data_IF_189319561493
#
_entry.id   IF_189319561493
#
_cell.length_a   1.000
_cell.length_b   1.000
_cell.length_c   1.000
_cell.angle_alpha   90.00
_cell.angle_beta   90.00
_cell.angle_gamma   90.00
#
_symmetry.space_group_name_H-M   'P 1'
#
loop_
_entity.id
_entity.type
_entity.pdbx_description
1 polymer ?
#
# COMPACT_ATOMS: atom_id res chain seq x y z
N UNK A 1 -22.88 -9.63 -9.24
CA UNK A 1 -21.65 -10.26 -10.08
C UNK A 1 -21.83 -11.82 -9.94
N UNK A 2 -21.89 -12.40 -10.97
CA UNK A 2 -21.20 -14.21 -11.19
C UNK A 2 -20.81 -14.18 -10.25
N UNK A 3 -18.98 -13.71 -10.10
CA UNK A 3 -18.10 -14.12 -9.34
C UNK A 3 -19.06 -14.17 -7.40
N UNK A 4 -19.42 -13.58 -7.47
CA UNK A 4 -19.91 -13.69 -5.69
C UNK A 4 -20.93 -14.74 -5.60
N UNK A 5 -21.68 -14.78 -6.86
CA UNK A 5 -22.39 -16.16 -6.66
C UNK A 5 -22.10 -17.08 -7.01
N UNK A 6 -21.05 -17.44 -7.59
CA UNK A 6 -20.08 -18.44 -7.80
C UNK A 6 -18.94 -18.77 -6.97
N UNK A 7 -18.50 -17.80 -5.71
CA UNK A 7 -18.15 -17.72 -4.64
C UNK A 7 -18.02 -19.14 -3.99
N UNK A 8 -16.62 -20.09 -3.85
CA UNK A 8 -16.95 -21.51 -2.96
C UNK A 8 -17.84 -22.52 -3.76
N UNK A 9 -17.99 -22.12 -5.36
CA UNK A 9 -18.88 -22.98 -5.89
C UNK A 9 -18.11 -24.30 -6.65
N UNK A 10 -17.98 -25.35 -6.18
CA UNK A 10 -16.64 -26.47 -6.56
C UNK A 10 -17.43 -27.58 -7.30
N UNK A 11 -17.08 -27.74 -8.67
CA UNK A 11 -17.53 -28.75 -9.16
C UNK A 11 -16.31 -29.56 -10.38
N UNK A 12 -16.04 -30.82 -10.85
CA UNK A 12 -15.27 -31.75 -11.50
C UNK A 12 -15.44 -30.75 -12.99
N UNK A 13 -16.38 -30.46 -13.20
CA UNK A 13 -16.46 -30.65 -14.73
C UNK A 13 -15.87 -29.08 -15.41
N UNK A 14 -16.15 -27.92 -14.63
CA UNK A 14 -15.47 -26.63 -15.15
C UNK A 14 -14.02 -26.98 -15.21
N UNK A 15 -13.41 -27.66 -14.06
CA UNK A 15 -12.14 -27.68 -14.15
C UNK A 15 -11.12 -28.30 -14.70
N UNK A 16 -11.94 -29.58 -15.48
CA UNK A 16 -11.60 -30.13 -16.40
C UNK A 16 -11.69 -29.61 -18.39
N UNK A 17 -12.81 -28.29 -17.70
CA UNK A 17 -12.88 -28.22 -19.51
C UNK A 17 -12.12 -27.77 -20.08
N UNK A 18 -12.05 -27.99 -21.97
CA UNK A 18 -10.80 -27.46 -22.79
C UNK A 18 -11.73 -26.57 -23.45
N UNK A 19 -11.82 -25.24 -24.01
CA UNK A 19 -12.83 -24.21 -24.64
C UNK A 19 -12.10 -23.70 -25.80
N UNK A 20 -12.16 -24.25 -27.17
CA UNK A 20 -11.46 -23.46 -28.35
C UNK A 20 -11.29 -21.79 -28.30
N UNK A 21 -12.41 -21.01 -27.26
CA UNK A 21 -12.17 -19.84 -26.94
C UNK A 21 -11.91 -19.62 -25.79
N UNK A 22 -11.19 -20.07 -25.00
CA UNK A 22 -10.69 -20.07 -23.61
C UNK A 22 -9.17 -19.14 -24.25
N UNK A 23 -9.79 -18.09 -23.43
CA UNK A 23 -8.22 -17.53 -23.36
C UNK A 23 -6.91 -18.39 -22.79
N UNK A 24 -6.81 -18.89 -21.91
CA UNK A 24 -5.56 -19.49 -21.49
C UNK A 24 -4.83 -20.70 -22.81
N UNK A 25 -5.85 -20.95 -23.55
CA UNK A 25 -5.13 -21.77 -24.83
C UNK A 25 -5.09 -21.11 -26.17
N UNK A 26 -5.15 -19.48 -26.09
CA UNK A 26 -4.93 -18.85 -27.16
C UNK A 26 -3.82 -19.28 -27.70
N UNK A 27 -2.72 -19.50 -27.67
CA UNK A 27 -1.26 -20.06 -27.82
C UNK A 27 -1.68 -21.64 -28.73
N UNK A 28 -2.40 -21.90 -28.58
CA UNK A 28 -2.85 -23.19 -29.62
C UNK A 28 -3.12 -22.89 -30.90
N UNK A 29 -4.12 -21.62 -30.65
CA UNK A 29 -3.95 -20.98 -32.36
C UNK A 29 -2.91 -19.79 -33.03
N UNK A 30 -1.83 -20.35 -32.71
CA UNK A 30 -0.57 -19.18 -33.07
C UNK A 30 -0.32 -19.52 -34.44
N UNK A 31 -0.07 -21.02 -34.88
CA UNK A 31 -0.56 -21.27 -36.17
C UNK A 31 -1.26 -20.49 -37.58
N UNK A 32 -2.55 -20.11 -36.90
CA UNK A 32 -3.29 -19.47 -37.70
C UNK A 32 -3.13 -17.95 -37.86
N UNK A 33 -2.10 -17.18 -37.39
CA UNK A 33 -1.96 -16.00 -37.56
C UNK A 33 -1.34 -16.21 -39.17
N UNK A 34 -0.82 -17.14 -40.06
CA UNK A 34 -0.16 -17.12 -41.08
C UNK A 34 -1.63 -16.96 -41.81
N UNK A 35 -2.90 -17.12 -41.52
CA UNK A 35 -4.07 -17.19 -42.23
C UNK A 35 -4.57 -15.76 -41.97
N UNK A 36 -4.35 -14.43 -41.29
CA UNK A 36 -4.72 -13.24 -41.06
C UNK A 36 -4.26 -12.84 -42.07
N UNK A 37 -4.90 -11.57 -42.52
CA UNK A 37 -4.78 -10.66 -43.28
C UNK A 37 -2.78 -10.09 -42.82
N UNK A 38 -2.13 -9.88 -43.92
CA UNK A 38 -1.09 -9.20 -43.86
C UNK A 38 -0.81 -8.25 -42.72
N UNK A 39 -1.05 -7.11 -43.03
CA UNK A 39 -1.38 -6.10 -42.17
C UNK A 39 -1.30 -6.26 -40.85
N UNK A 40 -2.06 -7.28 -40.25
CA UNK A 40 -2.31 -7.49 -38.92
C UNK A 40 -1.58 -8.93 -38.26
N UNK A 41 -0.64 -9.56 -39.05
CA UNK A 41 0.22 -10.76 -38.85
C UNK A 41 1.33 -10.57 -37.97
N UNK A 42 1.72 -9.02 -37.53
CA UNK A 42 2.95 -8.52 -36.78
C UNK A 42 2.12 -8.03 -35.40
N UNK A 43 1.21 -7.47 -35.51
CA UNK A 43 0.30 -7.02 -34.61
C UNK A 43 0.12 -8.65 -33.64
N UNK A 44 -0.39 -9.44 -34.04
CA UNK A 44 -0.82 -10.93 -34.05
C UNK A 44 -0.02 -11.45 -32.97
N UNK A 45 1.54 -11.23 -33.78
CA UNK A 45 2.91 -12.25 -33.27
C UNK A 45 3.48 -11.46 -32.13
N UNK A 46 3.19 -10.12 -32.09
CA UNK A 46 3.19 -9.02 -30.99
C UNK A 46 2.29 -9.47 -29.83
N UNK A 47 1.11 -9.50 -29.71
CA UNK A 47 0.10 -10.33 -28.85
C UNK A 47 0.73 -11.23 -28.31
N UNK A 48 0.71 -12.77 -28.69
CA UNK A 48 1.14 -13.83 -28.88
C UNK A 48 2.29 -13.83 -27.72
N UNK A 49 3.91 -13.37 -27.87
CA UNK A 49 4.72 -13.12 -27.70
C UNK A 49 4.81 -12.41 -26.30
N UNK A 50 4.32 -11.42 -26.02
CA UNK A 50 3.78 -10.49 -25.03
C UNK A 50 2.98 -12.10 -24.62
N UNK A 51 1.95 -12.52 -24.41
CA UNK A 51 1.27 -13.13 -23.88
C UNK A 51 1.96 -14.49 -23.15
N UNK A 52 2.78 -14.98 -24.36
CA UNK A 52 3.72 -16.09 -23.97
C UNK A 52 4.70 -15.76 -22.90
N UNK A 53 5.38 -14.65 -22.83
CA UNK A 53 6.40 -14.23 -22.09
C UNK A 53 6.52 -13.40 -20.82
N UNK A 54 5.26 -12.88 -20.39
CA UNK A 54 4.66 -11.82 -19.55
C UNK A 54 3.66 -12.20 -18.92
N UNK A 55 2.30 -12.76 -19.55
CA UNK A 55 1.44 -12.65 -19.01
C UNK A 55 0.62 -14.12 -18.40
N UNK A 56 1.59 -15.25 -19.29
CA UNK A 56 1.25 -16.65 -19.20
C UNK A 56 1.92 -16.49 -17.48
N UNK A 57 3.15 -16.15 -17.43
CA UNK A 57 3.67 -16.62 -15.73
C UNK A 57 3.27 -16.26 -14.98
N UNK A 58 2.37 -14.34 -15.14
CA UNK A 58 1.60 -13.84 -14.32
C UNK A 58 0.28 -14.60 -14.20
N UNK A 59 -0.31 -14.70 -14.98
CA UNK A 59 -1.69 -15.65 -14.85
C UNK A 59 -1.97 -16.66 -13.87
N UNK A 60 -0.67 -17.62 -13.76
CA UNK A 60 0.05 -18.69 -12.52
C UNK A 60 -0.38 -18.59 -11.49
N UNK A 61 -0.07 -17.02 -10.76
CA UNK A 61 -0.15 -16.61 -9.84
C UNK A 61 -1.35 -16.22 -8.94
N UNK A 62 -2.17 -15.51 -10.09
CA UNK A 62 -3.51 -14.99 -9.74
C UNK A 62 -4.73 -15.89 -9.36
N UNK A 63 -5.34 -15.23 -8.78
CA UNK A 63 -6.86 -16.01 -7.70
C UNK A 63 -7.22 -16.73 -8.55
N UNK A 64 -7.59 -17.92 -8.55
CA UNK A 64 -8.64 -18.47 -9.25
C UNK A 64 -9.61 -19.16 -8.76
N UNK A 65 -11.13 -19.52 -9.59
CA UNK A 65 -12.26 -19.80 -8.92
C UNK A 65 -12.98 -20.47 -10.23
N UNK A 66 -14.16 -20.87 -9.89
CA UNK A 66 -15.13 -21.23 -11.15
C UNK A 66 -15.46 -19.65 -11.80
N UNK A 67 -15.12 -19.35 -12.91
CA UNK A 67 -15.80 -18.20 -13.53
C UNK A 67 -16.53 -18.47 -14.86
N UNK A 68 -18.00 -17.49 -14.98
CA UNK A 68 -18.68 -17.39 -16.39
C UNK A 68 -18.40 -17.60 -17.35
N UNK A 69 -16.61 -16.96 -18.12
CA UNK A 69 -15.89 -17.74 -19.31
C UNK A 69 -16.21 -16.78 -20.36
N UNK A 70 -17.86 -16.14 -20.06
CA UNK A 70 -18.70 -15.51 -21.14
C UNK A 70 -19.62 -14.76 -21.08
N UNK A 71 -18.99 -13.65 -20.12
CA UNK A 71 -19.73 -12.43 -20.07
C UNK A 71 -19.39 -11.67 -21.39
N UNK A 72 -20.53 -11.38 -22.14
CA UNK A 72 -20.75 -10.33 -22.75
C UNK A 72 -22.23 -9.23 -22.89
N UNK A 73 -22.32 -8.48 -24.17
CA UNK A 73 -24.04 -8.19 -23.87
C UNK A 73 -24.74 -8.97 -24.33
N UNK A 74 -24.81 -9.71 -24.86
CA UNK A 74 -26.42 -10.83 -25.38
C UNK A 74 -26.54 -11.61 -24.11
N UNK A 75 -25.63 -11.81 -23.03
CA UNK A 75 -25.38 -12.67 -22.08
C UNK A 75 -26.01 -12.11 -20.79
N UNK A 76 -26.39 -10.89 -20.97
CA UNK A 76 -26.65 -9.75 -19.58
C UNK A 76 -28.19 -9.36 -20.26
N UNK A 77 -29.27 -9.67 -19.17
CA UNK A 77 -30.79 -9.31 -19.41
C UNK A 77 -30.81 -8.13 -18.50
N UNK A 78 -31.53 -7.39 -18.75
CA UNK A 78 -31.72 -5.87 -18.81
C UNK A 78 -33.16 -5.62 -18.40
N UNK A 79 -33.50 -4.86 -17.09
CA UNK A 79 -34.96 -4.86 -16.95
C UNK A 79 -35.68 -3.06 -17.96
N UNK A 80 -36.44 -2.84 -17.74
CA UNK A 80 -37.24 -1.48 -19.04
C UNK A 80 -36.75 -0.37 -17.95
N UNK A 81 -35.97 -0.19 -16.93
CA UNK A 81 -35.17 0.94 -16.90
C UNK A 81 -33.50 0.88 -17.20
N UNK A 82 -33.35 0.30 -17.52
CA UNK A 82 -31.85 -0.50 -17.97
C UNK A 82 -30.80 -0.99 -17.57
N UNK A 83 -31.42 -1.74 -16.35
CA UNK A 83 -30.53 -2.31 -15.12
C UNK A 83 -31.01 -3.38 -15.52
N UNK A 84 -29.35 -4.10 -15.27
CA UNK A 84 -29.01 -5.59 -15.19
C UNK A 84 -29.81 -6.44 -14.38
N UNK A 85 -30.48 -7.21 -14.61
CA UNK A 85 -31.40 -7.78 -14.01
C UNK A 85 -31.24 -9.06 -14.11
N UNK A 86 -30.43 -9.87 -15.04
CA UNK A 86 -29.92 -11.40 -14.57
C UNK A 86 -28.74 -11.77 -15.91
N UNK A 87 -28.06 -12.48 -15.21
CA UNK A 87 -26.96 -13.21 -16.94
C UNK A 87 -27.08 -14.73 -16.82
N UNK A 88 -27.67 -15.05 -18.21
CA UNK A 88 -27.37 -16.20 -18.68
C UNK A 88 -26.25 -16.68 -19.28
N UNK A 89 -26.48 -17.63 -19.75
CA UNK A 89 -25.79 -18.84 -20.55
C UNK A 89 -24.49 -19.32 -19.89
N UNK A 90 -24.50 -19.84 -18.55
CA UNK A 90 -23.56 -20.88 -17.35
C UNK A 90 -22.86 -21.83 -18.65
N UNK A 91 -23.20 -22.22 -19.75
CA UNK A 91 -22.38 -23.16 -20.36
C UNK A 91 -21.20 -23.12 -20.72
N UNK A 92 -20.62 -21.85 -20.60
CA UNK A 92 -18.90 -22.11 -20.59
C UNK A 92 -18.07 -21.59 -19.35
N UNK A 93 -18.83 -22.15 -18.12
CA UNK A 93 -18.01 -21.99 -16.88
C UNK A 93 -16.71 -22.48 -17.26
N UNK A 94 -15.84 -22.04 -16.64
CA UNK A 94 -14.70 -22.81 -16.37
C UNK A 94 -13.84 -22.51 -15.25
N UNK A 95 -12.85 -23.26 -14.38
CA UNK A 95 -11.78 -22.87 -13.37
C UNK A 95 -10.73 -22.22 -14.22
N UNK A 96 -10.13 -20.91 -13.58
CA UNK A 96 -9.32 -19.98 -14.35
C UNK A 96 -9.26 -18.81 -13.42
N UNK A 97 -8.12 -17.91 -13.49
CA UNK A 97 -8.08 -16.50 -13.21
C UNK A 97 -9.27 -15.92 -13.40
N UNK A 98 -9.55 -15.05 -12.39
CA UNK A 98 -10.34 -14.33 -11.69
C UNK A 98 -10.42 -12.86 -12.97
N UNK A 99 -9.63 -12.76 -13.46
CA UNK A 99 -9.68 -11.37 -14.22
C UNK A 99 -9.77 -11.60 -15.48
N UNK A 100 -9.74 -13.27 -16.17
CA UNK A 100 -10.39 -13.42 -17.23
C UNK A 100 -11.91 -12.95 -17.91
N UNK A 101 -12.80 -12.93 -16.39
CA UNK A 101 -14.11 -12.69 -16.44
C UNK A 101 -14.41 -11.58 -16.79
N UNK A 102 -13.40 -10.47 -16.43
CA UNK A 102 -13.30 -8.99 -16.49
C UNK A 102 -12.92 -8.68 -17.93
N UNK A 103 -11.66 -9.79 -18.39
CA UNK A 103 -11.06 -9.53 -19.58
C UNK A 103 -11.77 -9.53 -20.97
N UNK A 104 -12.54 -10.86 -20.84
CA UNK A 104 -13.58 -11.27 -21.51
C UNK A 104 -14.76 -10.15 -22.13
N UNK A 105 -15.50 -9.71 -21.00
CA UNK A 105 -16.17 -8.92 -20.26
C UNK A 105 -15.48 -7.62 -21.74
N UNK A 106 -14.62 -7.18 -20.98
CA UNK A 106 -13.89 -6.25 -21.57
C UNK A 106 -13.61 -6.07 -23.41
N UNK A 107 -13.65 -7.45 -23.95
CA UNK A 107 -13.40 -7.35 -24.89
C UNK A 107 -14.38 -7.51 -25.79
N UNK A 108 -15.28 -7.76 -25.18
CA UNK A 108 -16.81 -7.77 -25.87
C UNK A 108 -17.45 -6.61 -25.80
N UNK A 109 -17.64 -5.51 -24.85
CA UNK A 109 -18.03 -4.24 -24.70
C UNK A 109 -17.59 -3.38 -25.31
N UNK A 110 -16.32 -3.01 -25.25
CA UNK A 110 -15.42 -2.40 -26.12
C UNK A 110 -15.45 -2.29 -27.27
N UNK A 111 -15.95 -1.05 -28.09
CA UNK A 111 -16.17 -0.86 -29.58
C UNK A 111 -15.23 0.48 -29.82
N UNK A 112 -14.67 0.46 -30.91
CA UNK A 112 -13.94 1.72 -31.67
C UNK A 112 -14.83 2.97 -31.83
N UNK A 113 -16.45 2.88 -31.93
CA UNK A 113 -17.26 3.69 -31.75
C UNK A 113 -17.25 4.50 -30.68
N UNK A 114 -16.83 3.94 -29.40
CA UNK A 114 -16.92 4.59 -27.95
C UNK A 114 -15.89 5.30 -27.45
N UNK A 115 -16.32 6.05 -26.60
CA UNK A 115 -14.43 6.32 -26.01
C UNK A 115 -14.19 5.01 -24.64
N UNK A 116 -12.86 4.67 -25.70
CA UNK A 116 -12.38 3.56 -25.34
C UNK A 116 -11.98 3.79 -24.24
N UNK A 117 -11.34 4.61 -23.23
CA UNK A 117 -10.72 4.97 -22.09
C UNK A 117 -11.69 4.77 -21.04
N UNK A 118 -12.98 5.35 -21.51
CA UNK A 118 -14.15 6.68 -20.23
C UNK A 118 -14.77 4.85 -20.43
N UNK A 119 -15.06 4.18 -21.32
CA UNK A 119 -15.60 2.63 -21.16
C UNK A 119 -14.96 1.67 -20.15
N UNK A 120 -13.62 1.42 -20.57
CA UNK A 120 -12.64 0.99 -19.82
C UNK A 120 -12.80 1.09 -18.12
N UNK A 121 -12.65 2.16 -18.12
CA UNK A 121 -12.50 3.09 -16.42
C UNK A 121 -13.54 2.43 -16.08
N UNK A 122 -15.24 2.53 -16.08
CA UNK A 122 -16.28 2.03 -15.99
C UNK A 122 -16.37 0.94 -15.66
N UNK A 123 -16.22 0.08 -16.58
CA UNK A 123 -16.01 -1.45 -16.28
C UNK A 123 -14.97 -1.94 -15.45
N UNK A 124 -14.10 -1.17 -15.10
CA UNK A 124 -12.92 -1.56 -14.19
C UNK A 124 -13.88 -1.29 -12.78
N UNK A 125 -13.95 0.10 -12.97
CA UNK A 125 -14.72 0.38 -11.54
C UNK A 125 -15.58 -0.33 -11.05
N UNK A 126 -16.81 -0.68 -11.57
CA UNK A 126 -17.60 -1.13 -11.31
C UNK A 126 -17.20 -2.84 -11.23
N UNK A 127 -16.67 -3.01 -11.52
CA UNK A 127 -16.23 -4.81 -11.20
C UNK A 127 -15.57 -4.55 -9.97
N UNK A 128 -14.59 -3.52 -9.91
CA UNK A 128 -14.38 -3.40 -8.82
C UNK A 128 -15.01 -2.80 -7.61
N UNK A 129 -16.13 -2.55 -7.54
CA UNK A 129 -17.04 -2.54 -6.32
C UNK A 129 -17.97 -3.03 -5.77
N UNK A 130 -17.62 -4.53 -6.56
CA UNK A 130 -18.19 -5.93 -5.93
C UNK A 130 -17.33 -6.53 -5.43
N UNK A 131 -15.47 -6.47 -6.37
CA UNK A 131 -14.41 -7.20 -6.01
C UNK A 131 -13.13 -6.52 -6.41
N UNK A 132 -12.43 -6.34 -5.19
CA UNK A 132 -11.28 -5.59 -5.41
C UNK A 132 -10.20 -6.88 -6.15
N UNK A 133 -9.76 -5.67 -7.04
CA UNK A 133 -8.60 -5.99 -8.01
C UNK A 133 -7.59 -6.40 -7.30
N UNK A 134 -6.29 -7.30 -7.24
CA UNK A 134 -5.00 -7.20 -6.92
C UNK A 134 -4.17 -6.74 -8.03
N UNK A 135 -3.19 -5.79 -7.45
CA UNK A 135 -2.21 -5.05 -8.42
C UNK A 135 -1.87 -6.25 -9.64
N UNK A 136 -1.57 -6.97 -9.67
CA UNK A 136 -0.70 -7.97 -10.60
C UNK A 136 -1.92 -8.25 -11.80
N UNK A 137 -3.61 -8.32 -11.23
CA UNK A 137 -4.54 -7.97 -12.09
C UNK A 137 -4.98 -7.19 -12.77
N UNK A 138 -4.61 -6.00 -12.36
CA UNK A 138 -5.18 -4.64 -12.96
C UNK A 138 -4.36 -4.46 -13.84
N UNK A 139 -2.79 -4.76 -14.31
CA UNK A 139 -1.63 -4.26 -14.63
C UNK A 139 -1.67 -5.74 -15.78
N UNK A 140 -2.04 -6.63 -15.65
CA UNK A 140 -2.25 -7.53 -16.99
C UNK A 140 -3.48 -7.60 -17.49
N UNK A 141 -4.35 -7.01 -17.21
CA UNK A 141 -6.02 -6.36 -17.87
C UNK A 141 -5.62 -6.07 -19.59
N UNK A 142 -5.03 -5.09 -19.59
CA UNK A 142 -5.11 -4.72 -20.78
C UNK A 142 -3.99 -5.79 -22.26
N UNK A 143 -3.27 -6.49 -21.77
CA UNK A 143 -2.82 -7.19 -22.32
C UNK A 143 -3.40 -8.82 -22.36
N UNK A 144 -4.65 -8.93 -21.68
CA UNK A 144 -5.63 -9.85 -21.87
C UNK A 144 -6.71 -9.67 -22.45
N UNK A 145 -7.31 -8.19 -22.51
CA UNK A 145 -8.04 -7.60 -23.38
C UNK A 145 -7.48 -8.08 -24.91
N UNK A 146 -6.35 -7.63 -24.98
CA UNK A 146 -5.88 -7.63 -26.76
C UNK A 146 -5.65 -9.11 -26.79
N UNK A 147 -5.29 -10.12 -26.21
CA UNK A 147 -5.71 -11.69 -25.93
C UNK A 147 -6.91 -11.88 -26.49
N UNK A 148 -8.23 -11.51 -25.77
CA UNK A 148 -9.69 -11.68 -25.64
C UNK A 148 -10.06 -11.51 -27.52
N UNK A 149 -9.36 -10.14 -27.72
CA UNK A 149 -9.80 -10.05 -29.37
C UNK A 149 -9.31 -10.08 -29.86
N UNK A 150 -7.60 -10.94 -30.10
CA UNK A 150 -7.11 -11.56 -30.97
C UNK A 150 -7.64 -13.31 -31.19
N UNK A 151 -8.48 -13.66 -30.33
CA UNK A 151 -8.72 -15.12 -30.07
C UNK A 151 -10.17 -14.94 -30.97
N UNK A 152 -10.59 -13.85 -31.55
CA UNK A 152 -11.72 -14.05 -32.36
C UNK A 152 -11.08 -14.22 -33.98
N UNK A 153 -10.55 -13.60 -34.63
CA UNK A 153 -9.89 -13.38 -36.00
C UNK A 153 -9.44 -14.47 -36.16
N UNK A 154 -8.47 -15.30 -34.93
CA UNK A 154 -7.83 -16.72 -34.98
C UNK A 154 -8.63 -17.91 -34.98
N UNK A 155 -9.72 -17.92 -34.51
CA UNK A 155 -10.78 -19.07 -34.01
C UNK A 155 -11.68 -19.19 -35.82
N UNK A 156 -11.30 -17.86 -36.89
CA UNK A 156 -12.59 -17.35 -37.50
C UNK A 156 -11.60 -17.89 -39.01
N UNK A 157 -10.07 -18.06 -38.65
CA UNK A 157 -9.15 -18.25 -39.40
C UNK A 157 -8.61 -20.08 -39.88
N UNK A 158 -9.21 -20.43 -38.15
CA UNK A 158 -9.15 -21.53 -38.26
C UNK A 158 -10.40 -22.19 -38.66
N UNK A 159 -11.79 -21.99 -38.66
CA UNK A 159 -12.78 -22.25 -39.47
C UNK A 159 -12.33 -22.36 -40.66
N UNK A 160 -11.96 -21.41 -40.98
CA UNK A 160 -12.09 -21.36 -42.80
C UNK A 160 -11.26 -22.21 -43.29
N UNK A 161 -10.08 -22.32 -42.74
CA UNK A 161 -8.67 -23.77 -42.76
C UNK A 161 -9.91 -24.69 -42.69
N UNK A 162 -10.53 -24.89 -42.11
CA UNK A 162 -11.56 -26.33 -41.96
C UNK A 162 -12.33 -26.39 -43.14
N UNK A 163 -12.68 -25.47 -43.49
CA UNK A 163 -14.08 -25.45 -45.08
C UNK A 163 -15.28 -24.74 -44.32
N UNK A 164 -15.20 -24.13 -42.49
CA UNK A 164 -16.48 -23.57 -42.14
C UNK A 164 -16.17 -22.02 -42.18
N UNK A 165 -17.67 -21.49 -42.88
CA UNK A 165 -17.49 -20.61 -43.48
C UNK A 165 -18.71 -19.72 -41.70
N UNK A 166 -17.36 -18.76 -41.50
CA UNK A 166 -18.45 -18.05 -40.20
C UNK A 166 -19.77 -17.12 -40.89
N UNK A 167 -20.61 -17.40 -40.01
CA UNK A 167 -22.11 -17.10 -40.42
C UNK A 167 -23.33 -16.34 -39.16
N UNK A 168 -24.15 -15.60 -39.49
CA UNK A 168 -24.50 -14.79 -38.59
C UNK A 168 -24.28 -13.52 -37.61
N UNK A 169 -24.14 -13.68 -36.57
CA UNK A 169 -23.44 -13.20 -35.14
C UNK A 169 -22.23 -12.90 -35.18
N UNK A 170 -20.81 -14.24 -35.02
CA UNK A 170 -20.06 -14.09 -35.39
C UNK A 170 -19.09 -13.56 -36.17
N UNK A 171 -19.77 -13.31 -37.30
CA UNK A 171 -19.60 -12.30 -38.35
C UNK A 171 -19.52 -10.72 -37.53
N UNK A 172 -20.25 -10.31 -37.07
CA UNK A 172 -20.23 -9.33 -36.38
C UNK A 172 -19.24 -8.38 -35.66
N UNK A 173 -18.67 -10.00 -35.00
CA UNK A 173 -17.53 -9.64 -33.64
C UNK A 173 -16.62 -9.42 -34.16
N UNK A 174 -16.46 -10.55 -35.63
CA UNK A 174 -14.99 -11.00 -36.34
C UNK A 174 -14.71 -9.66 -36.67
N UNK A 175 -15.62 -8.35 -37.45
CA UNK A 175 -15.34 -7.53 -38.20
C UNK A 175 -14.71 -6.05 -36.94
N UNK A 176 -15.04 -6.10 -35.50
CA UNK A 176 -14.76 -5.43 -34.54
C UNK A 176 -13.12 -5.82 -33.96
N UNK A 177 -12.69 -6.42 -34.08
CA UNK A 177 -11.68 -6.95 -33.56
C UNK A 177 -10.37 -6.64 -33.68
N UNK A 178 -10.00 -6.87 -34.64
CA UNK A 178 -8.72 -6.23 -35.19
C UNK A 178 -8.83 -4.66 -35.53
N UNK A 179 -9.63 -3.95 -35.92
CA UNK A 179 -9.97 -2.49 -35.51
C UNK A 179 -9.81 -1.96 -33.94
N UNK A 180 -10.22 -3.08 -33.34
CA UNK A 180 -10.23 -2.24 -31.35
C UNK A 180 -9.19 -2.85 -30.80
N UNK A 181 -8.23 -3.77 -31.44
CA UNK A 181 -6.62 -3.82 -31.13
C UNK A 181 -6.32 -2.57 -32.02
N UNK A 182 -6.23 -2.17 -33.12
CA UNK A 182 -5.47 -1.04 -33.41
C UNK A 182 -5.77 0.51 -32.71
N UNK A 183 -6.92 0.33 -32.39
CA UNK A 183 -7.50 2.02 -31.55
C UNK A 183 -7.23 1.60 -30.17
N UNK A 184 -6.79 0.57 -29.61
CA UNK A 184 -5.71 0.51 -27.90
C UNK A 184 -4.60 0.47 -28.36
N UNK A 185 -3.89 -0.10 -29.16
CA UNK A 185 -2.35 0.61 -29.13
C UNK A 185 -2.32 2.10 -29.77
N UNK A 186 -3.18 2.64 -30.40
CA UNK A 186 -3.19 4.17 -30.69
C UNK A 186 -3.50 5.10 -29.49
N UNK A 187 -4.50 4.60 -28.24
CA UNK A 187 -4.13 5.04 -27.30
C UNK A 187 -3.04 5.19 -26.55
N UNK A 188 -2.37 3.92 -26.96
CA UNK A 188 -0.93 3.45 -25.93
C UNK A 188 -1.21 2.69 -25.00
N UNK A 189 -0.88 1.47 -24.81
CA UNK A 189 -0.70 0.21 -23.91
C UNK A 189 -0.67 0.79 -22.01
N UNK A 190 0.31 1.64 -22.28
CA UNK A 190 0.77 2.42 -21.59
C UNK A 190 -0.25 3.29 -20.88
N UNK A 191 -0.89 4.34 -21.25
CA UNK A 191 -1.91 4.85 -21.06
C UNK A 191 -3.04 4.51 -20.43
N UNK A 192 -3.58 2.88 -21.65
CA UNK A 192 -4.71 2.26 -21.13
C UNK A 192 -4.38 1.45 -19.27
N UNK A 193 -3.02 1.23 -19.19
CA UNK A 193 -2.62 0.59 -18.14
C UNK A 193 -2.88 1.01 -16.94
N UNK A 194 -2.28 2.28 -16.74
CA UNK A 194 -2.26 4.11 -15.85
C UNK A 194 -3.94 4.05 -15.53
N UNK A 195 -4.96 4.37 -16.49
CA UNK A 195 -6.20 4.27 -16.66
C UNK A 195 -6.71 2.70 -16.05
N UNK A 196 -6.75 1.60 -16.20
CA UNK A 196 -6.93 0.86 -15.56
C UNK A 196 -6.39 0.77 -13.71
N UNK A 197 -5.26 1.32 -13.85
CA UNK A 197 -4.24 1.43 -12.36
C UNK A 197 -5.64 2.28 -11.52
N UNK A 198 -5.46 3.30 -11.96
CA UNK A 198 -6.24 4.21 -11.53
C UNK A 198 -7.94 3.91 -10.98
N UNK A 199 -8.48 3.46 -12.13
CA UNK A 199 -9.94 2.85 -11.84
C UNK A 199 -9.90 1.44 -11.12
N UNK A 200 -8.70 0.91 -10.58
CA UNK A 200 -8.43 -0.33 -9.90
C UNK A 200 -7.83 0.70 -8.27
N UNK A 201 -7.96 1.85 -8.48
CA UNK A 201 -7.39 2.80 -7.23
C UNK A 201 -6.19 2.34 -6.58
N UNK A 202 -5.13 1.62 -7.43
CA UNK A 202 -3.34 2.07 -7.31
C UNK A 202 -2.56 3.32 -8.01
N UNK A 203 -1.99 3.45 -7.94
CA UNK A 203 -0.87 4.28 -8.18
C UNK A 203 -1.02 4.04 -9.91
N UNK A 204 -0.80 5.41 -10.46
CA UNK A 204 -1.29 4.71 -12.43
C UNK A 204 0.33 4.36 -13.06
N UNK A 205 1.11 4.59 -11.87
CA UNK A 205 2.82 3.61 -12.33
C UNK A 205 3.19 2.91 -10.81
N UNK A 206 3.29 1.76 -11.36
CA UNK A 206 3.81 1.18 -10.03
C UNK A 206 5.00 1.16 -9.21
N UNK A 207 5.63 1.95 -8.54
CA UNK A 207 6.84 1.96 -8.00
C UNK A 207 8.03 1.48 -8.39
N UNK A 208 8.94 2.03 -8.77
CA UNK A 208 10.14 1.71 -9.38
C UNK A 208 10.85 0.96 -8.32
N UNK A 209 11.08 -0.06 -7.96
CA UNK A 209 11.93 -0.52 -6.94
C UNK A 209 13.29 -1.24 -7.53
N UNK A 210 14.33 -0.72 -7.17
CA UNK A 210 15.81 -0.82 -7.29
C UNK A 210 15.96 -2.52 -7.42
N UNK A 211 16.61 -3.24 -8.26
CA UNK A 211 16.91 -4.68 -8.41
C UNK A 211 17.58 -5.20 -7.59
N UNK A 212 18.45 -4.25 -6.83
CA UNK A 212 19.13 -5.07 -5.49
C UNK A 212 19.86 -3.26 -4.70
N UNK A 213 20.34 -3.62 -3.10
CA UNK A 213 20.32 -2.65 -1.76
C UNK A 213 21.37 -1.94 -2.47
N UNK A 214 22.13 -2.45 -3.43
CA UNK A 214 23.19 -1.60 -3.68
C UNK A 214 22.81 -0.15 -5.31
N UNK A 215 22.06 -1.15 -5.59
CA UNK A 215 21.16 0.35 -6.73
C UNK A 215 20.26 1.34 -5.91
N UNK A 216 19.41 0.65 -5.06
CA UNK A 216 18.98 1.24 -4.01
C UNK A 216 19.45 2.87 -3.36
N UNK A 217 20.31 1.89 -2.76
CA UNK A 217 21.67 2.92 -1.76
C UNK A 217 22.01 4.56 -2.66
N UNK A 218 22.72 3.81 -4.11
CA UNK A 218 23.59 4.40 -4.67
C UNK A 218 22.34 6.28 -5.32
N UNK A 219 21.02 5.53 -5.66
CA UNK A 219 20.00 6.22 -6.01
C UNK A 219 19.65 7.12 -4.84
N UNK A 220 20.05 6.50 -3.44
CA UNK A 220 19.14 7.09 -2.18
C UNK A 220 20.78 8.71 -1.87
N UNK A 221 21.48 8.01 -2.29
CA UNK A 221 22.70 9.26 -2.17
C UNK A 221 22.49 10.67 -3.00
N UNK A 222 22.08 9.86 -4.74
CA UNK A 222 22.07 10.97 -5.28
C UNK A 222 20.85 12.36 -4.87
N UNK A 223 19.96 11.85 -4.18
CA UNK A 223 18.60 12.39 -3.93
C UNK A 223 18.75 13.33 -2.49
N UNK A 224 18.74 12.34 -1.52
CA UNK A 224 18.71 12.35 -0.12
C UNK A 224 19.95 12.93 0.59
N UNK A 225 21.03 13.04 -0.40
CA UNK A 225 22.45 13.14 0.48
C UNK A 225 23.12 11.61 0.72
N UNK A 226 24.45 11.81 1.08
CA UNK A 226 25.71 10.58 1.27
C UNK A 226 25.57 10.82 2.68
N UNK A 227 25.04 11.16 3.77
CA UNK A 227 24.98 11.24 4.71
C UNK A 227 24.10 11.05 5.70
N UNK A 228 23.22 10.48 4.91
CA UNK A 228 21.80 10.01 5.76
C UNK A 228 22.42 8.69 6.37
N UNK A 229 21.95 8.46 7.48
CA UNK A 229 22.39 7.10 7.65
C UNK A 229 21.46 6.22 7.90
N UNK A 230 21.92 4.71 7.58
CA UNK A 230 21.28 3.32 7.23
C UNK A 230 21.91 3.06 8.32
N UNK A 231 21.15 1.70 9.44
CA UNK A 231 21.38 0.79 9.97
C UNK A 231 22.49 -0.26 9.82
N UNK A 232 22.25 -1.05 8.77
CA UNK A 232 23.04 -2.06 8.21
C UNK A 232 23.96 -2.22 7.50
N UNK A 233 24.95 -2.65 7.79
CA UNK A 233 25.73 -3.02 6.51
C UNK A 233 25.94 -4.91 6.51
N UNK A 234 25.67 -4.78 5.29
CA UNK A 234 25.11 -4.29 3.64
C UNK A 234 23.98 -3.72 4.20
N UNK A 235 22.96 -2.53 3.59
CA UNK A 235 22.11 -1.92 3.51
C UNK A 235 21.12 -2.78 3.33
N UNK A 236 19.92 -3.22 4.35
CA UNK A 236 18.69 -4.15 3.74
C UNK A 236 17.86 -2.78 2.85
N UNK A 237 17.24 -3.79 1.76
CA UNK A 237 16.41 -2.86 0.77
C UNK A 237 14.90 -3.93 0.90
N UNK A 238 14.49 -2.81 1.97
CA UNK A 238 13.06 -3.85 1.97
C UNK A 238 11.74 -3.09 1.17
N UNK A 239 11.15 -4.27 0.61
CA UNK A 239 9.62 -3.75 -0.03
C UNK A 239 8.63 -3.99 0.26
N UNK A 240 8.47 -5.06 1.43
CA UNK A 240 6.89 -5.38 1.63
C UNK A 240 7.59 -5.95 3.43
N UNK A 241 6.30 -5.23 3.71
CA UNK A 241 5.94 -5.41 5.58
C UNK A 241 4.50 -6.59 5.58
N UNK A 242 4.70 -7.09 6.74
CA UNK A 242 3.12 -8.08 6.66
C UNK A 242 3.26 -8.64 8.25
N UNK A 243 2.17 -8.32 8.84
CA UNK A 243 2.43 -8.81 10.33
C UNK A 243 3.58 -8.09 10.58
N UNK A 244 4.36 -9.34 11.62
CA UNK A 244 5.86 -8.88 12.13
C UNK A 244 6.70 -9.41 11.59
N UNK A 245 6.56 -9.41 10.12
CA UNK A 245 7.59 -9.60 8.93
C UNK A 245 7.89 -8.67 8.22
N UNK A 246 9.04 -8.51 7.92
CA UNK A 246 9.61 -7.77 6.44
C UNK A 246 10.50 -9.11 5.43
N UNK A 247 9.92 -8.43 4.53
CA UNK A 247 10.82 -8.50 2.99
C UNK A 247 11.38 -7.93 2.19
N UNK A 248 12.62 -8.72 1.84
CA UNK A 248 13.88 -7.55 1.61
C UNK A 248 13.41 -7.90 -0.11
N UNK A 249 14.24 -7.00 -1.20
CA UNK A 249 14.15 -7.01 -2.66
C UNK A 249 15.05 -8.41 -2.82
N UNK A 250 15.82 -9.44 -2.02
CA UNK A 250 15.98 -10.69 -2.33
C UNK A 250 15.11 -11.71 -2.63
N UNK A 251 14.23 -11.54 -1.25
CA UNK A 251 13.24 -12.27 -1.42
C UNK A 251 13.41 -13.23 0.26
N UNK A 252 14.43 -12.47 1.09
CA UNK A 252 14.77 -12.87 2.85
C UNK A 252 13.75 -12.49 3.52
N UNK A 253 13.34 -12.94 4.20
CA UNK A 253 12.04 -12.33 5.35
C UNK A 253 13.22 -12.32 6.80
N UNK A 254 12.87 -11.28 7.03
CA UNK A 254 13.11 -11.07 8.65
C UNK A 254 12.11 -10.94 9.92
N UNK A 255 12.11 -10.94 10.87
CA UNK A 255 11.49 -10.67 11.80
C UNK A 255 11.86 -9.35 12.57
N UNK A 256 10.95 -8.95 12.36
CA UNK A 256 11.48 -7.41 12.79
C UNK A 256 11.10 -7.46 14.12
N UNK A 257 11.74 -6.89 14.77
CA UNK A 257 12.41 -6.69 16.43
C UNK A 257 12.46 -5.19 17.13
N UNK A 258 12.60 -4.58 15.46
CA UNK A 258 12.81 -3.07 16.30
C UNK A 258 11.81 -2.11 16.13
N UNK A 259 11.13 -2.09 14.73
CA UNK A 259 9.92 -1.33 14.51
C UNK A 259 9.34 -0.78 15.24
N UNK A 260 9.05 0.14 15.90
CA UNK A 260 7.58 0.94 17.08
C UNK A 260 6.54 1.44 16.31
N UNK A 261 6.73 1.99 15.08
CA UNK A 261 6.38 2.41 14.07
C UNK A 261 4.31 1.84 13.74
N UNK A 262 4.75 0.38 13.23
CA UNK A 262 3.27 -0.17 13.21
C UNK A 262 2.78 -1.39 14.43
N UNK A 263 2.57 -0.60 15.37
CA UNK A 263 2.03 -1.26 16.89
C UNK A 263 1.10 -2.19 16.62
N UNK A 264 0.23 -2.58 15.45
CA UNK A 264 0.06 -3.86 15.58
C UNK A 264 0.18 -4.90 14.07
N UNK A 265 1.13 -4.00 13.80
CA UNK A 265 1.85 -4.98 12.53
C UNK A 265 2.12 -4.12 11.77
N UNK A 266 2.77 -4.79 10.74
CA UNK A 266 2.85 -4.38 9.00
C UNK A 266 1.85 -4.64 8.02
N UNK A 267 1.49 -3.36 7.58
CA UNK A 267 0.12 -3.56 6.40
C UNK A 267 -1.41 -3.79 7.34
N UNK A 268 -1.44 -3.89 8.63
CA UNK A 268 -2.69 -4.40 9.32
C UNK A 268 -4.18 -4.20 8.49
N UNK A 269 -4.89 -5.09 7.86
CA UNK A 269 -5.78 -4.87 6.98
C UNK A 269 -6.97 -3.54 7.18
N UNK A 270 -7.52 -3.68 8.48
CA UNK A 270 -8.41 -2.98 9.36
C UNK A 270 -7.80 -1.54 9.50
N UNK A 271 -6.34 -0.97 9.53
CA UNK A 271 -5.61 0.13 10.03
C UNK A 271 -6.00 0.60 8.31
N UNK A 272 -5.09 -0.46 7.00
CA UNK A 272 -4.98 0.39 6.02
C UNK A 272 -6.50 0.41 5.15
N UNK A 273 -7.05 0.20 5.49
CA UNK A 273 -8.80 0.32 5.16
C UNK A 273 -9.68 1.21 5.85
N UNK A 274 -9.20 1.61 7.36
CA UNK A 274 -9.42 2.67 7.90
C UNK A 274 -9.24 4.10 6.89
N UNK A 275 -7.91 4.04 6.75
CA UNK A 275 -7.12 5.41 5.95
C UNK A 275 -7.16 5.69 5.07
N UNK A 276 -7.64 4.14 3.76
CA UNK A 276 -8.51 4.54 2.65
C UNK A 276 -9.56 4.79 2.36
N UNK A 277 -10.57 4.23 3.40
CA UNK A 277 -11.76 4.87 3.45
C UNK A 277 -11.91 6.62 3.89
N UNK A 278 -11.43 6.77 4.81
CA UNK A 278 -11.12 8.42 5.49
C UNK A 278 -11.00 9.15 4.40
N UNK A 279 -9.17 8.74 3.37
CA UNK A 279 -8.63 9.34 2.31
C UNK A 279 -9.80 9.57 1.48
N UNK A 280 -10.77 8.52 0.83
CA UNK A 280 -11.82 9.33 0.17
C UNK A 280 -13.28 9.66 1.07
N UNK A 281 -13.11 9.74 1.73
CA UNK A 281 -14.19 10.58 2.22
C UNK A 281 -13.79 12.01 2.68
N UNK A 282 -13.06 12.73 3.21
CA UNK A 282 -12.40 13.89 3.49
C UNK A 282 -11.19 13.99 4.28
N UNK A 283 -10.02 14.71 3.79
CA UNK A 283 -9.03 15.03 3.99
C UNK A 283 -8.60 17.07 4.29
N UNK A 284 -8.86 17.04 5.12
CA UNK A 284 -8.83 18.86 5.99
C UNK A 284 -7.99 18.55 6.81
N UNK A 285 -8.00 20.49 7.09
CA UNK A 285 -7.17 20.96 7.91
C UNK A 285 -7.56 20.81 9.40
N UNK A 286 -7.29 21.36 10.51
CA UNK A 286 -8.14 21.70 11.70
C UNK A 286 -8.89 22.65 11.86
N UNK A 287 -9.02 23.66 10.70
CA UNK A 287 -9.95 24.94 10.59
C UNK A 287 -11.29 24.31 11.01
N UNK A 288 -11.50 23.49 10.26
CA UNK A 288 -12.93 22.27 10.49
C UNK A 288 -13.12 21.77 11.49
N UNK A 289 -14.47 21.58 11.87
CA UNK A 289 -14.77 20.63 13.28
C UNK A 289 -14.63 19.43 12.31
N UNK A 290 -14.56 17.45 12.79
CA UNK A 290 -14.03 16.60 12.16
C UNK A 290 -14.70 16.07 13.29
N UNK A 291 -15.23 14.79 13.42
CA UNK A 291 -15.86 13.79 14.73
C UNK A 291 -14.72 12.90 14.60
N UNK A 292 -14.18 12.48 13.94
CA UNK A 292 -13.28 11.78 14.24
C UNK A 292 -11.46 12.43 14.91
N UNK A 293 -11.46 13.30 14.78
CA UNK A 293 -10.74 13.98 16.15
C UNK A 293 -11.40 13.95 17.06
N UNK A 294 -12.20 14.64 16.95
CA UNK A 294 -13.31 14.60 18.96
C UNK A 294 -13.35 13.59 19.30
N UNK A 295 -13.65 12.48 18.45
CA UNK A 295 -13.95 11.27 18.77
C UNK A 295 -12.36 10.09 19.42
N UNK A 296 -11.45 10.82 19.06
CA UNK A 296 -9.64 10.07 19.12
C UNK A 296 -9.17 10.87 20.02
N UNK A 297 -10.05 12.25 20.57
CA UNK A 297 -9.36 13.16 21.91
C UNK A 297 -10.25 12.63 22.94
N UNK A 298 -11.44 12.31 23.32
CA UNK A 298 -12.22 12.06 23.95
C UNK A 298 -11.88 10.28 24.33
N UNK A 299 -11.34 9.50 23.67
CA UNK A 299 -10.90 8.68 23.98
C UNK A 299 -9.66 8.58 24.81
N UNK A 300 -8.72 9.09 24.09
CA UNK A 300 -7.49 9.57 24.79
C UNK A 300 -7.55 10.17 26.37
N UNK A 301 -8.56 11.40 26.36
CA UNK A 301 -8.63 11.66 27.99
C UNK A 301 -9.27 10.70 28.67
N UNK A 302 -10.12 9.93 28.62
CA UNK A 302 -10.76 8.90 29.28
C UNK A 302 -9.47 7.45 29.42
N UNK A 303 -8.33 7.62 28.70
CA UNK A 303 -7.35 6.72 28.94
C UNK A 303 -6.31 7.52 30.22
N UNK A 304 -6.00 8.59 29.90
CA UNK A 304 -5.40 9.34 30.48
C UNK A 304 -4.94 9.54 32.15
N UNK A 305 -6.35 9.32 32.42
CA UNK A 305 -6.62 9.63 33.91
C UNK A 305 -7.19 11.45 34.06
N UNK A 306 -7.22 11.22 35.48
CA UNK A 306 -8.18 12.83 36.27
C UNK A 306 -6.93 13.85 36.20
N UNK A 307 -7.23 14.60 35.57
CA UNK A 307 -6.28 16.25 35.05
C UNK A 307 -6.04 16.45 33.89
N UNK A 308 -6.04 15.38 33.38
CA UNK A 308 -5.40 15.57 31.73
C UNK A 308 -6.84 15.56 30.77
N UNK A 309 -7.61 16.49 30.57
CA UNK A 309 -8.92 16.46 30.04
C UNK A 309 -8.46 17.83 28.76
N UNK A 310 -7.42 17.74 28.07
CA UNK A 310 -7.55 18.15 26.64
C UNK A 310 -6.60 17.83 25.83
N UNK A 311 -6.65 17.19 24.38
CA UNK A 311 -5.39 17.15 23.77
C UNK A 311 -5.29 17.91 22.49
N UNK A 312 -3.87 17.98 22.15
CA UNK A 312 -3.59 18.84 21.31
C UNK A 312 -3.01 17.83 20.15
N UNK A 313 -3.17 17.55 19.00
CA UNK A 313 -3.08 16.69 17.55
C UNK A 313 -1.51 17.66 16.88
N UNK A 314 -0.63 17.07 16.55
CA UNK A 314 0.44 17.73 15.65
C UNK A 314 0.73 16.51 14.67
N UNK A 315 1.89 16.96 13.80
CA UNK A 315 2.42 15.78 12.99
C UNK A 315 3.79 15.00 13.08
N UNK A 316 3.95 14.88 14.52
CA UNK A 316 5.24 14.29 14.61
C UNK A 316 5.68 14.84 16.59
N UNK A 317 6.51 13.42 17.36
CA UNK A 317 6.59 13.52 18.61
C UNK A 317 7.47 14.95 18.68
N UNK A 318 8.42 15.39 17.96
CA UNK A 318 9.20 16.55 17.74
C UNK A 318 8.15 17.74 17.82
N UNK A 319 7.34 18.04 17.15
CA UNK A 319 6.44 18.98 17.31
C UNK A 319 5.07 18.86 18.53
N UNK A 320 5.19 17.68 18.78
CA UNK A 320 4.48 17.66 20.52
C UNK A 320 5.41 18.27 21.64
N UNK A 321 6.31 17.46 21.92
CA UNK A 321 7.68 18.29 22.70
C UNK A 321 7.70 19.68 22.46
N UNK A 322 8.05 20.22 21.48
CA UNK A 322 8.17 21.64 21.06
C UNK A 322 7.23 22.51 21.45
N UNK A 323 5.74 21.85 21.34
CA UNK A 323 4.56 22.60 22.26
C UNK A 323 4.70 22.81 23.68
N UNK A 324 4.63 21.72 23.76
CA UNK A 324 4.29 21.45 25.28
C UNK A 324 6.03 22.23 26.10
N UNK A 325 6.84 22.13 25.61
CA UNK A 325 8.28 22.86 26.46
C UNK A 325 7.85 24.29 25.98
N UNK A 326 7.19 24.97 25.13
CA UNK A 326 6.75 26.45 24.65
C UNK A 326 5.78 26.49 25.68
N UNK A 327 4.90 25.86 26.38
CA UNK A 327 3.52 25.92 27.13
C UNK A 327 4.32 25.96 28.58
N UNK A 328 5.24 24.72 28.77
CA UNK A 328 5.58 24.78 30.25
C UNK A 328 6.70 26.34 30.52
N UNK A 329 6.90 26.51 29.31
CA UNK A 329 7.67 27.81 29.72
C UNK A 329 7.23 29.33 29.71
N UNK A 330 5.89 29.26 29.05
CA UNK A 330 4.83 29.96 29.21
C UNK A 330 4.01 29.91 30.48
N UNK A 331 3.60 28.82 31.27
CA UNK A 331 3.18 28.66 32.29
C UNK A 331 4.68 29.06 33.52
N UNK A 332 5.33 28.89 33.40
CA UNK A 332 6.24 28.83 34.52
C UNK A 332 7.47 30.29 34.73
N UNK A 333 7.57 30.66 33.62
CA UNK A 333 8.16 32.08 33.32
C UNK A 333 9.57 31.37 33.56
N UNK A 334 10.26 30.12 33.37
CA UNK A 334 11.14 30.06 33.84
C UNK A 334 12.14 28.92 32.10
N UNK A 335 13.03 28.69 31.92
CA UNK A 335 13.80 28.60 30.97
C UNK A 335 14.73 27.26 30.68
N UNK A 336 14.66 26.41 32.16
CA UNK A 336 15.40 25.32 32.20
C UNK A 336 14.85 24.57 32.21
N UNK A 337 15.43 23.02 31.59
CA UNK A 337 15.01 22.19 31.85
C UNK A 337 16.04 20.86 31.99
N UNK A 338 15.02 19.72 32.70
CA UNK A 338 16.16 18.51 32.96
C UNK A 338 15.44 17.03 31.81
N UNK A 339 16.67 16.45 31.14
CA UNK A 339 16.47 15.64 30.94
C UNK A 339 17.25 14.38 31.12
N UNK A 340 17.16 13.13 30.50
CA UNK A 340 17.93 11.73 30.64
C UNK A 340 18.86 11.99 29.86
N UNK A 341 20.13 11.56 30.42
CA UNK A 341 21.88 10.93 29.57
C UNK A 341 21.13 9.98 28.40
N UNK A 342 21.60 10.53 26.96
CA UNK A 342 21.50 9.50 26.47
C UNK A 342 20.04 9.55 25.52
N UNK A 343 18.77 10.54 26.31
CA UNK A 343 17.65 11.07 26.03
C UNK A 343 17.28 11.41 24.56
N UNK A 344 16.21 10.91 23.64
CA UNK A 344 16.10 11.15 22.30
C UNK A 344 14.36 11.68 22.71
N UNK A 345 14.26 13.54 22.28
CA UNK A 345 13.10 13.58 22.01
C UNK A 345 12.48 14.35 21.02
N UNK A 346 13.13 14.27 19.81
CA UNK A 346 13.03 15.21 18.71
C UNK A 346 14.29 15.70 18.31
N UNK A 347 14.10 16.45 17.28
CA UNK A 347 15.08 17.14 16.14
C UNK A 347 14.92 18.52 15.97
N UNK A 348 13.74 18.82 16.59
CA UNK A 348 13.72 20.76 16.11
C UNK A 348 14.49 21.22 16.85
N UNK A 349 14.90 22.36 16.74
CA UNK A 349 15.81 23.54 17.36
C UNK A 349 15.94 23.50 19.30
N UNK A 350 14.79 23.73 19.39
CA UNK A 350 14.43 23.42 21.08
C UNK A 350 14.16 22.33 21.60
N UNK A 351 14.19 21.03 21.00
CA UNK A 351 14.04 20.02 21.70
C UNK A 351 15.23 19.12 21.48
N UNK A 352 16.29 19.47 20.39
CA UNK A 352 17.37 19.01 20.35
C UNK A 352 18.17 19.05 21.70
N UNK A 353 18.14 20.68 22.70
CA UNK A 353 18.58 20.58 23.97
C UNK A 353 18.35 19.72 25.05
N UNK A 354 16.75 18.81 24.50
CA UNK A 354 16.71 17.94 25.38
C UNK A 354 16.97 15.83 24.76
N UNK A 355 17.75 16.02 23.89
CA UNK A 355 18.13 15.29 22.59
C UNK A 355 19.76 14.71 22.55
N UNK A 356 20.17 15.09 23.84
CA UNK A 356 21.99 14.96 23.81
C UNK A 356 22.44 13.21 23.09
N UNK A 357 21.02 12.20 22.78
CA UNK A 357 21.76 11.17 21.75
C UNK A 357 22.22 11.52 20.38
N UNK A 358 21.32 12.30 20.06
CA UNK A 358 21.41 13.35 18.61
C UNK A 358 22.90 13.46 18.25
N UNK A 359 23.20 14.16 18.81
CA UNK A 359 25.22 14.46 18.45
C UNK A 359 26.09 14.67 19.68
N UNK A 360 26.38 13.49 21.03
CA UNK A 360 26.76 13.72 22.25
C UNK A 360 28.29 14.73 21.85
N UNK A 361 28.55 14.68 20.95
CA UNK A 361 30.24 15.39 20.96
C UNK A 361 29.77 17.02 20.88
N UNK A 362 28.14 17.24 20.32
CA UNK A 362 28.13 18.71 19.70
C UNK A 362 27.21 18.95 20.47
N UNK A 363 26.47 18.31 21.70
CA UNK A 363 25.51 18.84 22.24
C UNK A 363 25.91 19.97 23.38
N UNK A 364 24.68 20.95 23.09
CA UNK A 364 24.95 22.54 23.90
C UNK A 364 23.92 22.77 24.14
N UNK A 365 23.63 22.40 25.12
CA UNK A 365 22.14 23.22 25.94
C UNK A 365 22.63 23.94 27.26
N UNK A 366 22.75 25.10 27.28
CA UNK A 366 23.02 25.77 28.90
C UNK A 366 21.96 25.63 29.75
N UNK A 367 20.97 25.87 29.02
CA UNK A 367 19.72 25.63 29.70
C UNK A 367 19.08 24.42 30.59
N UNK A 368 19.52 22.92 29.88
CA UNK A 368 19.17 22.05 30.34
C UNK A 368 20.46 21.31 30.76
N UNK A 369 20.22 20.66 32.30
CA UNK A 369 21.10 19.23 32.21
C UNK A 369 20.57 18.09 32.21
N UNK A 370 21.36 17.52 32.02
CA UNK A 370 21.42 15.81 32.08
C UNK A 370 21.40 15.01 33.46
N UNK A 371 20.58 14.13 33.60
CA UNK A 371 20.86 13.25 34.70
C UNK A 371 20.62 11.75 34.61
N UNK A 372 21.13 11.24 35.35
CA UNK A 372 21.67 9.90 35.21
C UNK A 372 19.51 9.16 35.05
N UNK A 373 19.91 8.08 34.02
CA UNK A 373 18.77 7.37 34.04
C UNK A 373 18.34 6.10 35.37
N UNK A 374 17.26 5.98 35.94
CA UNK A 374 17.25 4.75 36.72
C UNK A 374 17.52 3.40 37.01
N UNK A 375 18.71 3.43 35.79
CA UNK A 375 19.49 1.97 35.82
C UNK A 375 19.80 1.07 37.31
N UNK A 376 19.45 -0.14 37.54
CA UNK A 376 19.73 -0.73 38.88
C UNK A 376 20.01 -1.69 38.15
N UNK A 377 21.10 -1.83 37.23
CA UNK A 377 22.34 -2.58 36.94
C UNK A 377 23.51 -1.51 36.64
N UNK A 378 23.48 -0.75 35.90
CA UNK A 378 24.45 -0.33 36.02
C UNK A 378 25.08 1.27 36.51
N UNK A 379 24.07 1.97 36.67
CA UNK A 379 23.68 3.05 36.89
C UNK A 379 24.45 3.14 38.67
N UNK A 380 24.23 4.95 39.48
CA UNK A 380 25.16 4.39 40.40
C UNK A 380 24.32 3.82 41.72
N UNK A 381 23.30 3.56 41.69
CA UNK A 381 22.64 2.86 42.68
C UNK A 381 21.91 1.63 42.50
N UNK A 382 22.66 0.48 43.35
CA UNK A 382 21.88 -0.68 42.74
C UNK A 382 20.74 -1.01 43.21
N UNK A 383 19.81 -1.90 42.67
CA UNK A 383 18.35 -2.51 43.25
C UNK A 383 18.57 -2.34 45.09
N UNK A 384 17.33 -1.77 45.84
CA UNK A 384 17.66 -1.73 46.87
C UNK A 384 16.16 -0.67 47.79
N UNK A 385 15.96 -0.47 48.93
CA UNK A 385 14.83 0.25 49.31
C UNK A 385 15.34 1.62 49.08
N UNK A 386 14.02 2.54 48.94
CA UNK A 386 14.20 3.75 48.51
C UNK A 386 14.83 3.94 47.28
N UNK A 387 15.68 3.10 46.52
CA UNK A 387 15.98 3.36 45.13
C UNK A 387 15.65 4.31 44.49
N UNK A 388 14.34 4.36 43.77
CA UNK A 388 13.61 5.40 43.25
C UNK A 388 13.94 7.10 43.91
N UNK A 389 13.63 7.69 44.98
CA UNK A 389 13.74 8.39 46.01
C UNK A 389 15.57 8.56 45.57
N UNK A 390 16.38 7.99 45.99
CA UNK A 390 18.02 8.22 45.39
C UNK A 390 18.28 8.89 44.03
N UNK A 391 17.95 8.00 43.22
CA UNK A 391 17.54 8.68 42.02
C UNK A 391 17.17 9.78 41.60
N UNK A 392 16.05 10.04 42.18
CA UNK A 392 15.26 11.48 41.73
C UNK A 392 16.02 12.71 42.48
N UNK A 393 16.52 12.43 43.85
CA UNK A 393 17.07 13.05 44.55
C UNK A 393 18.40 13.95 43.74
N UNK A 394 18.98 13.09 42.48
CA UNK A 394 20.19 13.26 41.79
C UNK A 394 19.40 15.16 40.97
N UNK A 395 18.15 15.02 40.82
CA UNK A 395 17.55 16.35 40.30
C UNK A 395 18.23 17.70 40.86
N UNK A 396 17.92 17.68 42.38
CA UNK A 396 17.92 18.98 42.97
C UNK A 396 19.17 19.57 43.22
N UNK A 397 20.75 19.00 42.57
CA UNK A 397 21.78 19.92 42.50
C UNK A 397 21.24 20.65 41.08
N UNK A 398 21.19 19.69 40.10
CA UNK A 398 20.56 20.04 38.91
C UNK A 398 19.66 21.48 38.63
N UNK A 399 18.68 21.12 39.51
CA UNK A 399 18.00 22.31 39.75
C UNK A 399 18.89 23.43 40.21
N UNK A 400 19.14 23.23 41.54
CA UNK A 400 20.08 24.44 42.11
C UNK A 400 21.11 25.29 41.24
N UNK A 401 21.47 24.42 40.41
CA UNK A 401 22.48 25.16 39.52
C UNK A 401 21.97 25.69 38.32
N UNK A 402 20.83 25.23 37.56
CA UNK A 402 19.85 26.16 36.84
C UNK A 402 18.85 27.44 37.22
N UNK A 403 19.25 27.29 38.56
CA UNK A 403 18.45 28.59 39.14
C UNK A 403 19.20 29.69 39.58
N UNK A 404 20.31 29.53 40.19
CA UNK A 404 21.91 30.15 39.95
C UNK A 404 22.09 30.65 38.80
N UNK A 405 21.96 29.70 37.43
CA UNK A 405 22.22 30.62 36.38
C UNK A 405 20.97 31.37 35.79
N UNK A 406 20.06 31.69 36.23
CA UNK A 406 18.81 32.87 35.96
C UNK A 406 17.40 31.90 35.22
N UNK A 407 17.99 30.52 34.71
CA UNK A 407 17.12 29.54 33.98
C UNK A 407 15.68 29.38 34.67
N UNK A 408 16.10 29.18 36.18
CA UNK A 408 14.84 28.24 36.83
C UNK A 408 14.60 27.10 36.22
N UNK A 409 13.33 26.48 36.35
CA UNK A 409 12.79 25.24 36.27
C UNK A 409 11.48 25.21 35.40
N UNK A 410 11.28 24.80 34.34
CA UNK A 410 10.32 24.83 33.33
C UNK A 410 9.71 23.66 33.48
N UNK A 411 10.35 22.14 32.99
CA UNK A 411 10.05 20.86 33.30
C UNK A 411 11.31 19.86 33.20
N UNK A 412 10.64 19.14 33.35
CA UNK A 412 11.31 18.03 33.29
C UNK A 412 10.97 16.53 32.59
N UNK A 413 12.12 16.31 31.12
CA UNK A 413 11.42 15.48 30.07
C UNK A 413 12.22 14.05 29.62
N UNK A 414 11.44 13.28 30.51
CA UNK A 414 11.57 11.78 30.48
C UNK A 414 10.79 11.09 29.64
N UNK A 415 11.44 10.11 29.11
CA UNK A 415 10.84 8.95 28.43
C UNK A 415 10.17 7.53 29.17
N UNK A 416 8.90 7.63 29.11
CA UNK A 416 8.06 6.67 30.29
C UNK A 416 8.53 5.38 30.05
N UNK A 417 9.60 4.84 28.75
CA UNK A 417 10.10 3.25 28.99
C UNK A 417 11.67 3.59 29.24
N UNK A 418 12.36 4.34 28.94
CA UNK A 418 13.85 5.30 28.88
C UNK A 418 14.36 4.17 28.06
N UNK A 419 13.97 4.05 26.82
CA UNK A 419 14.26 3.37 25.70
C UNK A 419 15.46 3.75 25.15
N UNK A 420 15.89 4.91 25.12
CA UNK A 420 17.27 5.35 24.89
C UNK A 420 18.61 4.96 25.73
N UNK A 421 17.89 4.45 26.80
CA UNK A 421 18.77 3.93 27.97
C UNK A 421 18.87 2.57 28.24
N UNK A 422 17.96 1.95 27.58
CA UNK A 422 18.40 0.55 27.37
C UNK A 422 17.10 -0.16 28.12
N UNK A 423 15.44 0.39 27.70
CA UNK A 423 14.41 0.04 28.17
C UNK A 423 14.37 -0.16 29.57
N UNK A 424 14.24 0.66 30.82
CA UNK A 424 14.41 0.91 32.30
C UNK A 424 12.94 0.76 32.73
N UNK A 425 12.39 0.04 33.81
CA UNK A 425 11.86 0.31 34.42
C UNK A 425 12.05 1.21 35.59
N UNK A 426 11.11 1.93 35.54
CA UNK A 426 11.05 3.24 36.81
C UNK A 426 10.89 2.83 38.26
N UNK A 427 12.02 2.65 39.09
CA UNK A 427 11.56 1.82 40.20
C UNK A 427 10.78 2.86 40.98
N UNK A 428 10.18 2.50 42.16
CA UNK A 428 8.68 2.87 43.41
C UNK A 428 9.61 3.91 43.43
N UNK A 429 8.93 5.28 43.61
CA UNK A 429 9.74 6.81 44.32
C UNK A 429 10.31 7.36 43.12
N UNK A 430 10.32 6.84 41.95
CA UNK A 430 11.40 7.74 40.92
C UNK A 430 10.42 9.37 40.66
N UNK A 431 9.22 8.80 40.15
CA UNK A 431 8.32 9.63 39.25
C UNK A 431 7.64 10.93 40.62
#
# INVERSE_FOLDING_TARGET
SSRVALRGFIHGAPATRELVWDTRHVLRLAAQVENLEEGDRALAVDILERYRSVTTPALRRMRSQIIHGDVHPYNALVDSRGRVSGIIDFGDMVHGPLILDLANAAGDFLTPEQDVADTLFELVRGYRSVTPLEEAEADALVDLIDVRLLMTPLIDALKASNGIASQGYFASFNSRSMPMIREMRRIGHDRLRALVRRAAAYPAFPPRHAATAEEAISRRRKVMGDKLYVFYDPPLHIVKGEGVWLTASDGRRYLDCYNNVPHVGHAHPYVAEAIARQARTLNTNTRYITDQAIEYAERLTALAGEGLTSVTFVNSGSEANDLAWRMAKAFTGHTGGLCMDFAYHGVSEAIDAFSPSNAPALWNAPHVRQMPAPDLYRGPFGPGPGVGERYAALAEPLIAELQEKGFGIAAAMIDSAFMTNGILDAPEGYL
#
